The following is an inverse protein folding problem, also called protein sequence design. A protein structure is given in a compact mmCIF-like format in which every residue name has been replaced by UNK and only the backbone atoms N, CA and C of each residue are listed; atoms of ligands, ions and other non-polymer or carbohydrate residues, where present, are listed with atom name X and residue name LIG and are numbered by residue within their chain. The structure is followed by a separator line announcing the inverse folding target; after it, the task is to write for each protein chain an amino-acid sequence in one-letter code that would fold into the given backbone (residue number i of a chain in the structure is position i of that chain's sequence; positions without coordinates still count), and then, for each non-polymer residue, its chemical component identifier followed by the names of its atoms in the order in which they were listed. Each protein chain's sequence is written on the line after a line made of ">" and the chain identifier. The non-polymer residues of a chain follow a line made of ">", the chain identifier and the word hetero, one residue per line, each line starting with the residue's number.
data_IF_191847475522
#
_entry.id   IF_191847475522
#
_cell.length_a   1.000
_cell.length_b   1.000
_cell.length_c   1.000
_cell.angle_alpha   90.00
_cell.angle_beta   90.00
_cell.angle_gamma   90.00
#
_symmetry.space_group_name_H-M   'P 1'
#
loop_
_entity.id
_entity.type
_entity.pdbx_description
1 polymer ?
#
# COMPACT_ATOMS: atom_id res chain seq x y z
N UNK A 1 -9.00 21.60 -21.79
CA UNK A 1 -9.60 21.03 -20.79
C UNK A 1 -9.10 20.45 -19.53
N UNK A 2 -8.78 21.36 -18.55
CA UNK A 2 -8.39 20.52 -17.61
C UNK A 2 -9.30 20.01 -16.60
N UNK A 3 -8.80 18.09 -16.28
CA UNK A 3 -9.62 17.95 -15.46
C UNK A 3 -9.20 18.09 -13.98
N UNK A 4 -9.54 18.05 -13.19
CA UNK A 4 -9.74 18.51 -11.75
C UNK A 4 -10.22 16.57 -11.32
N UNK A 5 -9.21 15.61 -10.53
CA UNK A 5 -9.34 14.77 -10.07
C UNK A 5 -9.20 14.69 -9.49
N UNK A 6 -9.88 13.96 -8.16
CA UNK A 6 -10.22 13.49 -7.41
C UNK A 6 -9.80 12.21 -6.90
N UNK A 7 -9.02 12.54 -5.81
CA UNK A 7 -8.39 10.68 -4.83
C UNK A 7 -8.95 10.52 -4.10
N UNK A 8 -8.55 9.35 -2.99
CA UNK A 8 -9.20 9.14 -2.07
C UNK A 8 -7.55 9.08 -1.54
N UNK A 9 -7.00 8.92 -0.42
CA UNK A 9 -6.18 8.51 0.35
C UNK A 9 -5.48 7.81 1.74
N UNK A 10 -5.26 6.54 1.51
CA UNK A 10 -5.55 5.74 2.50
C UNK A 10 -4.36 5.68 3.06
N UNK A 11 -4.13 5.91 4.09
CA UNK A 11 -2.21 5.54 5.63
C UNK A 11 -2.99 5.13 6.25
N UNK A 12 -1.88 3.66 6.38
CA UNK A 12 -1.79 3.04 7.75
C UNK A 12 -0.83 3.05 8.44
N UNK A 13 -0.89 3.49 9.69
CA UNK A 13 0.71 3.85 10.80
C UNK A 13 0.78 2.72 11.07
N UNK A 14 2.56 2.51 11.33
CA UNK A 14 2.48 1.12 11.90
C UNK A 14 4.69 1.30 12.62
N UNK A 15 4.34 1.28 13.86
CA UNK A 15 5.44 1.50 14.61
C UNK A 15 6.38 0.60 14.51
N UNK A 16 6.11 -0.66 13.99
CA UNK A 16 7.58 -1.40 13.22
C UNK A 16 7.78 -0.72 12.16
N UNK A 17 9.60 -0.68 12.23
CA UNK A 17 10.39 0.14 10.96
C UNK A 17 10.49 -1.42 10.15
N UNK A 18 10.08 -2.23 10.16
CA UNK A 18 10.54 -3.36 9.11
C UNK A 18 9.37 -3.04 8.06
N UNK A 19 10.34 -3.08 7.01
CA UNK A 19 10.01 -2.32 5.59
C UNK A 19 9.02 -3.52 4.88
N UNK A 20 7.87 -3.52 4.50
CA UNK A 20 6.79 -4.80 3.58
C UNK A 20 7.32 -5.18 3.20
N UNK A 21 7.70 -6.97 3.12
CA UNK A 21 8.12 -7.51 2.46
C UNK A 21 7.21 -8.09 1.12
N UNK A 22 7.39 -8.32 0.16
CA UNK A 22 6.93 -8.39 -0.82
C UNK A 22 6.43 -10.15 -0.87
N UNK A 23 5.40 -11.13 -1.37
CA UNK A 23 5.08 -11.80 -0.61
C UNK A 23 4.04 -12.78 -2.50
N UNK A 24 4.85 -13.16 -3.02
CA UNK A 24 4.25 -13.98 -4.19
C UNK A 24 2.60 -14.27 -4.04
N UNK A 25 1.91 -14.04 -4.29
CA UNK A 25 0.41 -14.73 -3.85
C UNK A 25 0.25 -16.24 -4.20
N UNK A 26 -0.09 -17.30 -3.43
CA UNK A 26 -0.16 -18.34 -3.47
C UNK A 26 -1.27 -19.23 -3.43
N UNK A 27 -1.48 -20.01 -4.88
CA UNK A 27 -2.63 -20.23 -5.19
C UNK A 27 -2.89 -21.49 -4.41
N UNK A 28 -1.82 -22.24 -3.77
CA UNK A 28 -2.04 -23.82 -3.18
C UNK A 28 -2.14 -24.02 -2.22
N UNK A 29 -1.50 -23.50 -0.74
CA UNK A 29 -1.31 -23.70 0.13
C UNK A 29 -1.76 -22.80 0.93
N UNK A 30 -2.86 -21.79 0.91
CA UNK A 30 -3.64 -20.84 1.19
C UNK A 30 -2.79 -20.15 2.04
N UNK A 31 -1.44 -20.20 2.02
CA UNK A 31 -0.64 -18.99 2.70
C UNK A 31 -0.16 -17.79 2.66
N UNK A 32 -1.80 -17.51 1.81
CA UNK A 32 -1.93 -16.08 0.94
C UNK A 32 -1.46 -15.54 0.51
N UNK A 33 -0.86 -13.90 0.86
CA UNK A 33 0.25 -12.88 -0.05
C UNK A 33 -0.43 -12.03 -1.17
N UNK A 34 -2.00 -12.33 -1.02
CA UNK A 34 -2.52 -11.18 -2.56
C UNK A 34 -2.74 -9.87 -1.85
N UNK A 35 -2.34 -9.50 -0.48
CA UNK A 35 -3.20 -8.12 -0.40
C UNK A 35 -2.47 -7.11 -0.80
N UNK A 36 -0.88 -6.86 -1.04
CA UNK A 36 0.03 -6.38 -1.63
C UNK A 36 -0.02 -6.12 -3.32
N UNK A 37 -0.16 -7.07 -4.08
CA UNK A 37 -0.64 -7.63 -5.44
C UNK A 37 -1.83 -6.58 -6.18
N UNK A 38 -3.06 -6.87 -4.52
CA UNK A 38 -4.59 -6.24 -4.94
C UNK A 38 -4.35 -5.00 -5.01
N UNK A 39 -3.74 -4.50 -3.74
CA UNK A 39 -3.30 -2.80 -3.43
C UNK A 39 -2.97 -2.29 -5.00
N UNK A 40 -1.41 -3.24 -4.76
CA UNK A 40 -1.00 -2.38 -6.07
C UNK A 40 -1.75 -2.02 -7.34
N UNK A 41 -2.68 -2.92 -7.90
CA UNK A 41 -3.46 -3.09 -8.58
C UNK A 41 -4.45 -1.86 -9.02
N UNK A 42 -5.57 -1.79 -7.48
CA UNK A 42 -6.31 -0.89 -7.37
C UNK A 42 -6.11 0.62 -7.16
N UNK A 43 -4.84 0.89 -6.58
CA UNK A 43 -4.23 2.02 -6.40
C UNK A 43 -3.61 2.44 -7.51
N UNK A 44 -3.31 4.11 -7.71
CA UNK A 44 -2.92 4.76 -8.63
C UNK A 44 -1.23 4.68 -8.30
N UNK A 45 -0.99 4.96 -6.95
CA UNK A 45 0.30 4.35 -6.62
C UNK A 45 0.27 4.13 -4.77
N UNK A 46 1.48 3.70 -4.68
CA UNK A 46 1.72 3.09 -3.36
C UNK A 46 2.76 3.36 -2.75
N UNK A 47 3.05 4.14 -1.47
CA UNK A 47 4.29 4.54 -0.82
C UNK A 47 4.37 3.66 0.37
N UNK A 48 5.86 3.93 1.06
CA UNK A 48 6.04 3.54 2.21
C UNK A 48 7.20 4.34 2.47
N UNK A 49 6.93 5.61 3.42
CA UNK A 49 7.22 6.04 4.37
C UNK A 49 7.95 5.81 5.45
N UNK A 50 9.36 6.02 5.91
CA UNK A 50 9.73 5.93 7.70
C UNK A 50 9.75 6.62 8.25
N UNK A 51 9.24 6.65 9.07
CA UNK A 51 9.29 7.53 10.20
C UNK A 51 10.13 8.12 10.93
N UNK A 52 10.59 9.85 11.56
CA UNK A 52 11.85 10.00 11.99
C UNK A 52 11.18 9.82 13.25
N UNK A 53 10.67 9.08 13.87
CA UNK A 53 10.26 9.05 15.39
C UNK A 53 10.44 7.38 15.25
N UNK A 54 10.38 6.90 14.60
CA UNK A 54 10.59 5.22 14.02
C UNK A 54 9.14 4.45 13.10
N UNK A 55 8.97 3.35 13.00
CA UNK A 55 7.79 2.99 12.49
C UNK A 55 8.31 3.25 11.08
N UNK A 56 6.60 2.98 10.40
CA UNK A 56 6.34 3.33 9.03
C UNK A 56 5.27 3.97 8.49
N UNK A 57 4.77 4.79 7.36
CA UNK A 57 3.64 4.71 7.13
C UNK A 57 3.63 4.49 5.70
N UNK A 58 2.35 3.55 5.61
CA UNK A 58 1.87 3.03 4.04
C UNK A 58 0.73 3.70 3.61
N UNK A 59 0.88 3.94 2.24
CA UNK A 59 -0.02 4.91 1.69
C UNK A 59 -0.39 4.52 0.37
N UNK A 60 -1.73 4.42 -0.30
CA UNK A 60 -2.35 4.00 -1.56
C UNK A 60 -2.99 5.32 -1.43
N UNK A 61 -2.97 5.47 -3.27
CA UNK A 61 -3.30 6.94 -3.39
C UNK A 61 -4.80 6.51 -4.18
N UNK A 62 -6.24 6.17 -4.55
CA UNK A 62 -7.26 5.65 -4.95
C UNK A 62 -7.63 6.89 -5.78
N UNK A 63 -8.14 6.31 -7.15
CA UNK A 63 -9.21 7.49 -7.93
C UNK A 63 -10.74 7.14 -7.60
N UNK A 64 -10.80 8.11 -7.00
CA UNK A 64 -12.46 8.17 -6.89
C UNK A 64 -13.44 7.90 -8.13
#
# INVERSE_FOLDING_TARGET
>A
MNTVSVNIEVTVHEHSPRTPRMRTPDLNDGTGGFGRPMVNRLAQATAVTREAAGGKTVSALLAR
#
